data_IF_032446954067
#
_entry.id   IF_032446954067
#
_cell.length_a   1.000
_cell.length_b   1.000
_cell.length_c   1.000
_cell.angle_alpha   90.00
_cell.angle_beta   90.00
_cell.angle_gamma   90.00
#
_symmetry.space_group_name_H-M   'P 1'
#
loop_
_entity.id
_entity.type
_entity.pdbx_description
1 polymer ?
#
# COMPACT_ATOMS: atom_id res chain seq x y z
N UNK A 1 -3.18 11.67 -10.08
CA UNK A 1 -3.63 12.32 -11.07
C UNK A 1 -4.07 11.24 -12.19
N UNK A 2 -3.46 11.25 -12.78
CA UNK A 2 -3.92 10.90 -14.25
C UNK A 2 -4.09 9.55 -14.13
N UNK A 3 -3.30 8.62 -12.99
CA UNK A 3 -3.35 7.39 -12.97
C UNK A 3 -4.49 6.98 -11.96
N UNK A 4 -4.93 8.14 -11.28
CA UNK A 4 -5.92 7.91 -9.87
C UNK A 4 -6.96 7.99 -11.13
N UNK A 5 -7.11 8.90 -11.94
CA UNK A 5 -8.39 8.96 -12.90
C UNK A 5 -8.42 7.95 -13.80
N UNK A 6 -7.47 7.28 -14.39
CA UNK A 6 -7.72 5.88 -14.61
C UNK A 6 -8.61 4.93 -13.95
N UNK A 7 -7.40 4.40 -13.08
CA UNK A 7 -7.74 3.73 -11.83
C UNK A 7 -9.73 3.67 -11.71
N UNK A 8 -10.04 4.70 -10.94
CA UNK A 8 -10.94 5.55 -10.42
C UNK A 8 -12.34 5.12 -11.48
N UNK A 9 -12.31 5.51 -12.43
CA UNK A 9 -12.85 5.63 -13.78
C UNK A 9 -12.64 4.16 -14.49
N UNK A 10 -12.01 2.94 -14.29
CA UNK A 10 -12.33 1.93 -14.87
C UNK A 10 -12.71 0.90 -13.64
N UNK A 11 -12.75 0.92 -12.52
CA UNK A 11 -12.71 0.41 -11.11
C UNK A 11 -13.78 0.56 -10.12
N UNK A 12 -14.06 2.01 -10.48
CA UNK A 12 -15.00 2.96 -9.11
C UNK A 12 -13.66 3.26 -8.03
N UNK A 13 -14.46 4.18 -7.45
CA UNK A 13 -14.06 4.82 -6.51
C UNK A 13 -13.85 3.67 -5.34
N UNK A 14 -12.36 3.76 -4.52
CA UNK A 14 -12.34 2.64 -2.99
C UNK A 14 -13.07 3.43 -2.48
N UNK A 15 -13.84 2.10 -1.64
CA UNK A 15 -14.73 2.11 -0.38
C UNK A 15 -14.35 1.23 0.43
N UNK A 16 -14.65 1.73 2.00
CA UNK A 16 -14.60 1.05 3.18
C UNK A 16 -14.48 -0.35 2.57
N UNK A 17 -13.87 -1.43 2.53
CA UNK A 17 -13.81 -2.59 2.75
C UNK A 17 -12.80 -3.37 3.76
N UNK A 18 -13.24 -4.33 4.21
CA UNK A 18 -12.92 -5.30 5.34
C UNK A 18 -12.04 -6.56 4.61
N UNK A 19 -10.58 -6.76 4.58
CA UNK A 19 -10.00 -7.65 3.78
C UNK A 19 -9.65 -8.52 4.71
N UNK A 20 -10.30 -10.32 4.25
CA UNK A 20 -10.13 -11.56 4.68
C UNK A 20 -8.67 -11.77 4.81
N UNK A 21 -7.71 -12.09 5.67
CA UNK A 21 -6.54 -12.78 5.36
C UNK A 21 -6.35 -13.96 5.90
N UNK A 22 -6.92 -14.64 6.12
CA UNK A 22 -7.24 -16.04 6.44
C UNK A 22 -7.04 -16.94 5.21
N UNK A 23 -7.22 -18.01 4.84
CA UNK A 23 -7.26 -18.76 4.01
C UNK A 23 -8.53 -19.65 3.30
N UNK A 24 -8.93 -20.14 2.12
CA UNK A 24 -9.89 -20.98 1.82
C UNK A 24 -9.06 -22.30 1.90
N UNK A 25 -10.09 -23.31 1.09
CA UNK A 25 -9.83 -24.84 0.83
C UNK A 25 -9.98 -24.93 -0.70
N UNK A 26 -10.33 -24.19 -1.77
CA UNK A 26 -9.45 -24.45 -2.90
C UNK A 26 -7.86 -23.86 -3.53
N UNK A 27 -7.46 -24.45 -4.11
CA UNK A 27 -6.39 -24.31 -4.96
C UNK A 27 -6.43 -22.05 -5.50
N UNK A 28 -5.21 -21.73 -5.68
CA UNK A 28 -5.54 -20.04 -5.62
C UNK A 28 -4.13 -19.88 -6.30
N UNK A 29 -4.36 -18.38 -7.27
CA UNK A 29 -3.52 -18.11 -8.26
C UNK A 29 -3.02 -16.13 -6.81
N UNK A 30 -2.23 -16.46 -6.79
CA UNK A 30 -0.99 -15.12 -6.19
C UNK A 30 -0.98 -14.29 -6.57
N UNK A 31 -1.55 -12.81 -6.57
CA UNK A 31 -1.17 -11.64 -7.47
C UNK A 31 -0.40 -10.81 -6.15
N UNK A 32 0.85 -10.37 -7.21
CA UNK A 32 1.10 -9.51 -7.13
C UNK A 32 1.77 -8.36 -7.69
N UNK A 33 1.83 -7.33 -6.69
CA UNK A 33 2.41 -5.43 -8.22
C UNK A 33 1.28 -5.30 -8.14
N UNK A 34 1.32 -4.09 -9.05
CA UNK A 34 0.24 -2.91 -8.83
C UNK A 34 -0.84 -2.82 -9.88
N UNK A 35 -0.79 -3.95 -11.25
CA UNK A 35 -1.30 -3.74 -12.01
C UNK A 35 -3.04 -4.24 -11.79
N UNK A 36 -3.72 -3.38 -12.03
CA UNK A 36 -5.24 -3.03 -11.79
C UNK A 36 -5.73 -4.00 -13.24
N UNK A 37 -5.61 -3.36 -14.31
CA UNK A 37 -5.77 -4.57 -15.29
C UNK A 37 -5.72 -5.88 -15.72
N UNK A 38 -4.24 -6.12 -15.09
CA UNK A 38 -3.93 -7.79 -15.37
C UNK A 38 -4.77 -8.53 -13.80
N UNK A 39 -5.06 -7.85 -13.25
CA UNK A 39 -6.39 -8.34 -12.21
C UNK A 39 -7.76 -8.35 -12.67
N UNK A 40 -8.38 -7.46 -13.16
CA UNK A 40 -9.46 -7.72 -13.73
C UNK A 40 -9.85 -8.72 -14.81
N UNK A 41 -8.56 -8.96 -15.58
CA UNK A 41 -8.41 -9.93 -16.53
C UNK A 41 -8.63 -11.17 -16.00
N UNK A 42 -7.50 -11.63 -14.61
CA UNK A 42 -7.17 -12.83 -14.24
C UNK A 42 -8.54 -12.87 -12.99
N UNK A 43 -9.36 -12.40 -12.80
CA UNK A 43 -10.54 -12.52 -12.11
C UNK A 43 -11.47 -13.05 -13.21
N UNK A 44 -11.61 -12.35 -14.16
CA UNK A 44 -12.45 -12.66 -15.18
C UNK A 44 -12.18 -14.19 -15.72
N UNK A 45 -11.14 -14.41 -15.60
CA UNK A 45 -10.40 -16.33 -16.13
C UNK A 45 -10.64 -17.06 -15.33
N UNK A 46 -11.05 -16.80 -13.95
CA UNK A 46 -11.01 -17.85 -12.71
C UNK A 46 -12.31 -17.98 -12.71
N UNK A 47 -13.21 -17.00 -12.46
CA UNK A 47 -14.67 -16.90 -12.81
C UNK A 47 -15.19 -18.68 -13.07
N UNK A 48 -15.83 -19.04 -11.95
CA UNK A 48 -16.20 -20.62 -12.49
C UNK A 48 -15.55 -21.61 -12.10
N UNK A 49 -13.87 -21.29 -12.37
CA UNK A 49 -13.15 -22.29 -12.68
C UNK A 49 -12.96 -23.06 -11.26
N UNK A 50 -13.58 -23.06 -10.10
CA UNK A 50 -12.72 -23.41 -8.55
C UNK A 50 -11.30 -23.23 -8.12
N UNK A 51 -10.80 -22.12 -9.32
CA UNK A 51 -9.10 -21.75 -8.32
C UNK A 51 -10.05 -20.29 -8.17
N UNK A 52 -9.45 -20.00 -6.56
CA UNK A 52 -9.84 -18.55 -6.24
C UNK A 52 -8.30 -17.29 -6.20
N UNK A 53 -8.75 -16.42 -6.47
CA UNK A 53 -7.64 -15.47 -6.33
C UNK A 53 -6.74 -14.11 -4.62
N UNK A 54 -6.01 -14.27 -4.67
CA UNK A 54 -5.32 -13.64 -3.34
C UNK A 54 -5.04 -12.38 -3.64
N UNK A 55 -4.28 -11.16 -3.39
CA UNK A 55 -3.60 -10.62 -3.43
C UNK A 55 -2.59 -10.18 -2.45
N UNK A 56 -1.23 -9.84 -3.24
CA UNK A 56 -0.11 -10.01 -2.40
C UNK A 56 0.15 -8.02 -2.26
N UNK A 57 0.74 -7.88 -1.22
CA UNK A 57 1.62 -6.64 -1.17
C UNK A 57 0.84 -5.53 -1.28
N UNK A 58 1.44 -4.84 -2.59
CA UNK A 58 0.92 -3.71 -3.55
C UNK A 58 -0.47 -4.13 -4.46
N UNK A 59 -0.79 -5.41 -3.83
CA UNK A 59 -2.19 -5.42 -4.63
C UNK A 59 -3.34 -5.60 -3.30
N UNK A 60 -3.14 -5.83 -2.49
CA UNK A 60 -4.24 -5.56 -1.44
C UNK A 60 -5.34 -4.72 -1.90
N UNK A 61 -5.18 -3.57 -2.61
CA UNK A 61 -5.87 -2.17 -2.77
C UNK A 61 -6.98 -2.63 -3.57
N UNK A 62 -6.59 -3.88 -4.21
CA UNK A 62 -7.86 -4.40 -5.47
C UNK A 62 -8.88 -4.40 -4.50
N UNK A 63 -8.38 -5.30 -3.31
CA UNK A 63 -10.02 -5.48 -2.49
C UNK A 63 -11.11 -4.26 -2.17
N UNK A 64 -10.60 -3.07 -2.79
CA UNK A 64 -10.99 -2.34 -2.30
C UNK A 64 -12.16 -1.56 -3.36
N UNK A 65 -11.66 -1.72 -4.53
CA UNK A 65 -12.58 -1.16 -5.66
C UNK A 65 -13.80 -1.87 -6.11
N UNK A 66 -14.84 -1.52 -6.02
CA UNK A 66 -16.36 -2.03 -6.57
C UNK A 66 -16.32 -3.04 -7.29
N UNK A 67 -15.36 -2.77 -8.77
CA UNK A 67 -15.51 -3.73 -9.62
C UNK A 67 -15.02 -4.98 -9.63
N UNK A 68 -13.54 -5.10 -8.51
CA UNK A 68 -13.57 -6.28 -7.89
C UNK A 68 -14.13 -6.88 -7.14
N UNK A 69 -14.83 -6.45 -5.97
CA UNK A 69 -15.28 -6.93 -4.70
C UNK A 69 -16.83 -7.86 -4.88
N UNK A 70 -17.39 -7.61 -6.43
CA UNK A 70 -18.54 -8.70 -6.88
C UNK A 70 -17.77 -9.78 -7.24
N UNK A 71 -16.65 -10.14 -7.24
CA UNK A 71 -15.71 -11.50 -7.46
C UNK A 71 -15.94 -11.90 -6.17
N UNK A 72 -16.63 -13.13 -5.96
CA UNK A 72 -16.79 -14.18 -4.89
C UNK A 72 -15.62 -15.26 -4.55
N UNK A 73 -14.90 -15.38 -5.57
CA UNK A 73 -13.80 -15.82 -5.43
C UNK A 73 -12.19 -14.91 -5.55
N UNK A 74 -12.61 -13.32 -5.26
CA UNK A 74 -11.33 -13.00 -4.77
C UNK A 74 -11.60 -13.17 -3.27
N UNK A 75 -11.08 -13.60 -2.55
CA UNK A 75 -10.60 -14.46 -1.26
C UNK A 75 -10.30 -13.49 -0.06
N UNK A 76 -9.21 -12.21 -0.30
CA UNK A 76 -8.72 -11.88 0.40
C UNK A 76 -7.30 -11.18 0.15
N UNK A 77 -6.59 -11.03 1.20
CA UNK A 77 -5.12 -10.85 0.69
C UNK A 77 -3.86 -12.12 1.41
N UNK A 78 -2.91 -12.56 1.10
CA UNK A 78 -2.41 -13.33 1.52
C UNK A 78 -1.23 -12.88 2.29
N UNK A 79 -0.55 -12.64 3.35
CA UNK A 79 0.71 -12.31 3.52
C UNK A 79 1.29 -10.81 3.80
N UNK A 80 2.41 -10.73 3.38
CA UNK A 80 2.93 -9.30 4.15
C UNK A 80 3.81 -8.14 2.70
N UNK A 81 4.47 -7.70 3.57
CA UNK A 81 5.17 -7.00 2.51
C UNK A 81 6.01 -7.56 1.38
N UNK A 82 6.79 -7.17 0.16
CA UNK A 82 7.27 -7.68 -0.70
C UNK A 82 8.62 -8.46 -0.08
N UNK A 83 8.99 -8.24 1.02
CA UNK A 83 10.87 -8.57 1.30
C UNK A 83 10.34 -9.97 1.91
N UNK A 84 8.96 -10.34 2.61
CA UNK A 84 8.45 -11.61 3.56
C UNK A 84 8.65 -12.84 2.26
N UNK A 85 8.18 -12.00 0.82
CA UNK A 85 7.40 -13.30 -0.07
C UNK A 85 8.58 -14.72 -0.66
N UNK A 86 9.75 -14.68 -0.08
CA UNK A 86 9.99 -15.81 -0.21
C UNK A 86 10.06 -16.94 0.45
N UNK A 87 9.22 -17.15 1.74
CA UNK A 87 9.03 -17.43 2.60
C UNK A 87 6.93 -17.70 2.39
N UNK A 88 6.65 -16.93 2.34
CA UNK A 88 5.12 -16.47 2.26
C UNK A 88 4.79 -17.07 0.67
N UNK A 89 5.30 -17.16 -0.39
CA UNK A 89 5.11 -17.53 -1.47
C UNK A 89 5.51 -19.17 -1.78
N UNK A 90 6.38 -19.66 -1.28
CA UNK A 90 6.02 -20.88 -0.58
C UNK A 90 5.03 -21.37 -0.37
N UNK A 91 4.78 -20.86 1.22
CA UNK A 91 3.30 -21.41 1.82
C UNK A 91 2.43 -21.57 1.27
N UNK A 92 1.89 -20.23 -0.39
CA UNK A 92 0.76 -20.24 -0.74
C UNK A 92 0.71 -21.41 -1.43
N UNK A 93 1.33 -22.33 -2.03
CA UNK A 93 1.42 -23.60 -2.50
C UNK A 93 0.79 -23.07 -4.28
N UNK A 94 -0.25 -22.14 -4.35
CA UNK A 94 -0.57 -22.34 -5.52
C UNK A 94 0.33 -21.30 -6.37
N UNK A 95 -0.05 -20.76 -8.00
CA UNK A 95 1.14 -19.89 -8.45
C UNK A 95 1.04 -18.86 -8.47
N UNK A 96 1.95 -17.94 -8.72
CA UNK A 96 2.19 -16.85 -8.26
C UNK A 96 2.48 -15.61 -9.57
N UNK A 97 1.77 -14.78 -9.51
CA UNK A 97 1.81 -13.80 -10.85
C UNK A 97 2.23 -12.56 -10.58
N UNK A 98 3.18 -12.54 -10.85
CA UNK A 98 4.05 -10.63 -10.82
C UNK A 98 3.73 -9.78 -11.69
N UNK A 99 3.00 -8.78 -11.67
CA UNK A 99 2.26 -7.80 -12.40
C UNK A 99 3.84 -6.75 -12.69
N UNK A 100 4.07 -6.58 -11.53
CA UNK A 100 5.06 -5.38 -11.22
C UNK A 100 6.16 -5.85 -10.33
N UNK A 101 7.27 -5.15 -10.15
CA UNK A 101 8.26 -4.38 -8.95
C UNK A 101 7.31 -5.09 -7.70
N UNK A 102 7.68 -6.27 -6.41
CA UNK A 102 9.05 -5.77 -6.43
C UNK A 102 9.03 -8.00 -6.15
N UNK A 103 9.77 -8.29 -7.08
CA UNK A 103 10.11 -9.82 -7.26
C UNK A 103 11.33 -9.52 -6.80
N UNK A 104 11.43 -10.77 -5.70
CA UNK A 104 12.93 -11.49 -4.80
C UNK A 104 13.66 -11.80 -5.32
N UNK A 105 14.86 -12.81 -5.88
CA UNK A 105 15.42 -13.51 -5.87
C UNK A 105 15.25 -14.70 -5.12
N UNK A 106 15.38 -15.83 -5.80
CA UNK A 106 14.56 -17.01 -4.84
C UNK A 106 15.79 -17.62 -4.13
N UNK A 107 15.93 -18.15 -2.76
CA UNK A 107 16.23 -18.80 -2.01
C UNK A 107 16.46 -19.66 -2.30
N UNK A 108 18.30 -20.54 -2.31
CA UNK A 108 18.26 -22.05 -2.96
C UNK A 108 17.53 -23.24 -1.97
N UNK A 109 16.78 -22.67 -1.14
CA UNK A 109 15.31 -23.77 -0.41
C UNK A 109 14.08 -23.53 -0.76
N UNK A 110 13.89 -22.59 -2.00
CA UNK A 110 12.52 -22.15 -2.20
C UNK A 110 12.11 -23.30 -3.75
N UNK A 111 11.25 -23.79 -4.00
CA UNK A 111 10.83 -24.37 -4.61
C UNK A 111 9.38 -23.83 -6.09
N UNK A 112 9.30 -22.85 -5.73
CA UNK A 112 7.65 -22.42 -6.48
C UNK A 112 8.02 -21.82 -7.74
N UNK A 113 9.94 -21.76 -8.25
CA UNK A 113 10.19 -21.33 -9.80
C UNK A 113 9.02 -21.87 -10.86
N UNK A 114 8.89 -23.41 -10.70
CA UNK A 114 8.24 -23.86 -11.46
C UNK A 114 6.66 -22.96 -11.84
N UNK A 115 6.24 -22.48 -10.83
CA UNK A 115 4.85 -22.01 -10.66
C UNK A 115 4.94 -20.35 -10.29
N UNK A 116 6.25 -19.54 -10.77
CA UNK A 116 6.31 -18.44 -10.74
C UNK A 116 6.29 -17.80 -11.97
N UNK A 117 5.29 -16.97 -12.37
CA UNK A 117 4.77 -16.68 -13.46
C UNK A 117 5.03 -14.80 -13.20
N UNK A 118 5.62 -13.90 -14.25
CA UNK A 118 5.74 -12.76 -14.53
C UNK A 118 5.19 -12.43 -15.98
N UNK A 119 4.79 -10.88 -15.90
CA UNK A 119 3.80 -10.26 -17.06
C UNK A 119 4.48 -8.86 -17.14
N UNK A 120 3.89 -8.48 -18.05
CA UNK A 120 4.91 -7.18 -18.41
C UNK A 120 6.28 -6.75 -18.07
N UNK A 121 6.60 -5.73 -16.93
CA UNK A 121 7.23 -5.24 -17.21
C UNK A 121 9.12 -5.95 -16.69
N UNK A 122 7.91 -6.87 -15.00
CA UNK A 122 8.79 -7.69 -14.31
C UNK A 122 9.80 -9.48 -15.33
N UNK A 123 10.83 -9.44 -15.34
CA UNK A 123 11.28 -11.03 -16.11
C UNK A 123 11.98 -11.49 -14.57
N UNK A 124 12.00 -12.76 -14.68
CA UNK A 124 12.87 -13.99 -13.86
C UNK A 124 13.21 -14.95 -14.79
N UNK A 125 14.60 -15.30 -14.86
CA UNK A 125 15.07 -16.52 -15.63
C UNK A 125 14.98 -17.60 -14.95
N UNK A 126 13.60 -18.53 -15.68
CA UNK A 126 13.28 -19.67 -15.72
C UNK A 126 11.60 -19.60 -15.32
N UNK A 127 11.32 -18.34 -14.88
CA UNK A 127 9.90 -18.08 -14.88
C UNK A 127 9.10 -17.93 -16.17
N UNK A 128 7.72 -18.61 -15.80
CA UNK A 128 7.12 -18.34 -16.94
C UNK A 128 6.54 -16.76 -16.87
N UNK A 129 7.02 -16.34 -18.22
CA UNK A 129 6.21 -15.25 -18.79
C UNK A 129 4.93 -14.93 -19.55
N UNK A 130 3.73 -14.59 -19.05
CA UNK A 130 2.69 -14.01 -19.89
C UNK A 130 3.11 -12.76 -20.82
N UNK A 131 2.77 -13.22 -21.98
CA UNK A 131 2.71 -12.36 -22.62
C UNK A 131 1.87 -10.59 -22.88
N UNK A 132 2.38 -9.91 -23.47
CA UNK A 132 1.73 -8.48 -23.64
C UNK A 132 0.50 -9.10 -23.97
N UNK A 133 -0.79 -7.85 -23.53
CA UNK A 133 -2.18 -7.92 -24.37
C UNK A 133 -2.36 -7.79 -25.86
N UNK A 134 -2.67 -8.43 -26.82
CA UNK A 134 -3.18 -8.30 -28.34
C UNK A 134 -3.79 -7.10 -28.32
N UNK A 135 -3.38 -6.74 -29.47
CA UNK A 135 -4.33 -5.05 -29.87
C UNK A 135 -5.92 -5.23 -29.04
N UNK A 136 -6.47 -4.57 -28.18
CA UNK A 136 -7.85 -4.53 -27.65
C UNK A 136 -8.18 -5.76 -27.02
N UNK A 137 -7.07 -6.78 -27.02
CA UNK A 137 -7.62 -7.95 -26.55
C UNK A 137 -6.92 -7.72 -24.24
N UNK A 138 -7.07 -9.09 -24.25
CA UNK A 138 -6.61 -9.64 -22.37
C UNK A 138 -5.22 -10.34 -22.73
N UNK A 139 -4.57 -10.81 -21.29
CA UNK A 139 -3.89 -11.41 -21.67
C UNK A 139 -4.32 -12.84 -21.06
N UNK A 140 -3.84 -13.57 -21.51
CA UNK A 140 -4.00 -15.17 -21.41
C UNK A 140 -3.90 -15.61 -19.91
N UNK A 141 -4.14 -15.89 -19.36
CA UNK A 141 -3.75 -16.62 -18.16
C UNK A 141 -4.70 -18.24 -18.09
N UNK A 142 -4.73 -18.52 -19.10
CA UNK A 142 -4.96 -20.12 -19.13
C UNK A 142 -4.40 -20.89 -18.65
N UNK A 143 -2.57 -20.74 -18.82
CA UNK A 143 -2.05 -22.09 -18.45
C UNK A 143 -1.76 -21.52 -16.72
N UNK A 144 -1.73 -20.50 -16.43
CA UNK A 144 -1.71 -20.04 -14.98
C UNK A 144 -2.72 -21.37 -13.67
N UNK A 145 -4.43 -20.28 -14.64
CA UNK A 145 -5.25 -21.56 -14.34
C UNK A 145 -5.11 -23.03 -13.79
N UNK A 146 -4.79 -23.32 -15.29
CA UNK A 146 -4.76 -25.37 -15.35
C UNK A 146 -3.76 -25.18 -14.38
N UNK A 147 -2.89 -24.89 -14.07
CA UNK A 147 -1.89 -24.83 -13.16
C UNK A 147 -1.98 -25.20 -11.55
N UNK A 148 -2.83 -23.99 -11.07
CA UNK A 148 -3.42 -23.71 -10.11
C UNK A 148 -4.43 -24.66 -9.71
N UNK A 149 -5.39 -25.48 -10.61
CA UNK A 149 -6.13 -26.87 -9.88
C UNK A 149 -5.55 -28.16 -9.75
N UNK A 150 -4.23 -28.13 -10.35
CA UNK A 150 -2.62 -29.06 -9.63
C UNK A 150 -2.46 -29.14 -8.65
N UNK A 151 -2.85 -28.01 -7.79
CA UNK A 151 -1.62 -27.25 -6.57
C UNK A 151 -2.50 -27.67 -5.37
N UNK A 152 -1.76 -27.59 -4.26
CA UNK A 152 -2.45 -27.63 -2.86
C UNK A 152 -3.00 -26.50 -2.30
N UNK A 153 -4.05 -25.84 -1.62
CA UNK A 153 -4.88 -24.98 -1.10
C UNK A 153 -3.66 -23.70 -0.27
N UNK A 154 -3.75 -22.70 -0.66
CA UNK A 154 -3.12 -21.79 0.48
C UNK A 154 -2.54 -22.62 1.67
N UNK A 155 -1.32 -22.42 2.40
CA UNK A 155 -1.69 -22.97 3.55
C UNK A 155 -1.67 -21.44 4.90
N UNK A 156 -2.30 -21.74 5.67
CA UNK A 156 -2.78 -20.25 6.20
C UNK A 156 -1.64 -19.82 7.28
N UNK A 157 -1.39 -18.63 7.60
CA UNK A 157 -0.36 -17.74 7.78
C UNK A 157 -0.64 -17.04 8.94
N UNK A 158 -1.95 -16.80 8.88
CA UNK A 158 -2.75 -15.89 9.90
C UNK A 158 -4.25 -15.95 9.33
N UNK A 159 -4.95 -15.19 10.76
CA UNK A 159 -6.40 -14.87 10.06
C UNK A 159 -7.01 -13.16 11.06
N UNK A 160 -7.88 -13.23 10.44
CA UNK A 160 -8.69 -11.90 10.83
C UNK A 160 -8.97 -11.21 9.61
N UNK A 161 -8.76 -9.41 9.65
CA UNK A 161 -9.10 -8.61 8.42
C UNK A 161 -8.13 -7.68 8.72
N UNK A 162 -7.86 -6.59 7.61
CA UNK A 162 -7.45 -5.61 7.37
C UNK A 162 -8.77 -4.88 6.96
N UNK A 163 -8.68 -3.39 7.17
CA UNK A 163 -9.64 -2.18 6.84
C UNK A 163 -9.10 -1.32 6.38
N UNK A 164 -9.76 -1.44 4.95
CA UNK A 164 -9.29 0.06 3.84
C UNK A 164 -9.76 0.57 3.39
N UNK A 165 -9.67 0.95 2.44
CA UNK A 165 -10.26 1.59 0.97
C UNK A 165 -10.47 2.92 1.32
N UNK A 166 -9.40 4.16 2.08
CA UNK A 166 -9.67 5.40 2.33
C UNK A 166 -9.17 6.33 1.81
N UNK A 167 -9.31 6.29 -0.12
CA UNK A 167 -8.97 6.86 -0.89
C UNK A 167 -9.82 8.55 -0.50
N UNK A 168 -8.84 9.37 -1.77
CA UNK A 168 -10.01 10.98 -1.24
C UNK A 168 -11.40 10.80 -1.70
N UNK A 169 -12.25 10.27 -2.63
CA UNK A 169 -13.75 9.81 -2.38
C UNK A 169 -13.92 9.54 -1.11
N UNK A 170 -14.02 8.35 -0.44
CA UNK A 170 -14.26 8.20 0.76
C UNK A 170 -13.85 8.78 1.52
N UNK A 171 -12.79 9.51 1.29
CA UNK A 171 -12.30 10.44 2.82
C UNK A 171 -13.21 11.58 3.04
N UNK A 172 -13.65 12.23 1.84
CA UNK A 172 -14.02 13.70 1.08
C UNK A 172 -15.52 13.21 1.58
N UNK A 173 -16.12 11.89 1.30
CA UNK A 173 -17.34 11.74 1.74
C UNK A 173 -17.51 11.53 3.36
N UNK A 174 -16.90 11.53 4.08
CA UNK A 174 -16.76 11.47 5.80
C UNK A 174 -16.09 12.83 6.21
N UNK A 175 -15.54 14.15 5.27
CA UNK A 175 -15.19 15.14 5.78
C UNK A 175 -15.72 15.60 6.41
N UNK A 176 -17.16 15.55 6.89
CA UNK A 176 -17.63 16.62 7.98
C UNK A 176 -17.36 15.78 9.40
N UNK A 177 -17.44 14.51 9.25
CA UNK A 177 -17.53 13.88 10.66
C UNK A 177 -15.94 13.88 10.79
N UNK A 178 -14.73 14.09 9.85
CA UNK A 178 -13.59 13.99 10.28
C UNK A 178 -13.36 15.93 10.75
N UNK A 179 -13.75 16.42 10.29
CA UNK A 179 -14.29 17.99 10.56
C UNK A 179 -14.00 18.49 11.48
N UNK A 180 -15.06 17.70 12.18
CA UNK A 180 -15.65 17.61 13.58
C UNK A 180 -14.87 16.99 14.41
N UNK A 181 -14.27 15.88 14.37
CA UNK A 181 -13.51 15.21 14.98
C UNK A 181 -12.32 16.26 15.24
N UNK A 182 -11.61 16.75 14.03
CA UNK A 182 -10.32 17.82 14.78
C UNK A 182 -10.76 18.86 15.46
N UNK A 183 -12.04 19.41 14.72
CA UNK A 183 -12.52 20.99 16.16
C UNK A 183 -13.16 20.27 16.84
N UNK A 184 -13.15 19.48 17.33
CA UNK A 184 -13.96 18.60 19.20
C UNK A 184 -12.46 18.54 20.03
N UNK A 185 -11.34 18.75 18.78
CA UNK A 185 -10.09 18.05 19.29
C UNK A 185 -9.75 16.31 19.98
N UNK A 186 -10.62 15.68 19.65
CA UNK A 186 -10.66 14.36 19.38
C UNK A 186 -9.87 13.78 18.43
N UNK A 187 -9.60 14.24 17.22
CA UNK A 187 -7.93 13.73 16.47
C UNK A 187 -7.38 15.00 16.10
N UNK A 188 -6.38 15.09 17.28
CA UNK A 188 -5.22 16.20 17.38
C UNK A 188 -4.35 15.78 16.28
N UNK A 189 -4.09 14.94 15.59
CA UNK A 189 -2.99 14.85 14.38
C UNK A 189 -3.41 13.80 13.81
N UNK A 190 -2.88 14.00 12.44
CA UNK A 190 -2.77 12.79 11.37
C UNK A 190 -1.12 12.94 11.18
N UNK A 191 -0.69 11.47 11.24
CA UNK A 191 0.56 11.44 11.08
C UNK A 191 0.42 10.32 9.28
N UNK A 192 1.31 11.57 8.49
CA UNK A 192 1.18 10.33 7.50
C UNK A 192 2.62 9.03 7.25
N UNK A 193 2.10 8.58 7.50
CA UNK A 193 3.18 7.09 7.59
C UNK A 193 3.54 6.21 6.50
N UNK A 194 2.77 6.72 5.23
CA UNK A 194 3.15 6.27 3.87
C UNK A 194 4.50 5.84 3.11
N UNK A 195 4.54 5.03 1.93
CA UNK A 195 5.71 4.54 0.72
C UNK A 195 5.90 3.87 0.77
N UNK A 196 6.70 3.20 0.84
CA UNK A 196 7.46 1.87 0.81
C UNK A 196 8.32 1.24 1.87
N UNK A 197 8.22 -0.38 2.37
CA UNK A 197 8.59 -0.95 3.16
C UNK A 197 10.05 -1.94 2.80
N UNK A 198 10.93 -2.64 3.46
CA UNK A 198 11.85 -3.07 3.45
C UNK A 198 12.58 -3.96 4.49
N UNK A 199 13.45 -4.58 3.96
CA UNK A 199 14.45 -5.42 4.83
C UNK A 199 15.19 -4.90 5.71
N UNK A 200 15.24 -3.46 6.01
CA UNK A 200 16.31 -2.84 7.31
C UNK A 200 15.54 -3.32 8.75
N UNK A 201 16.37 -3.67 9.56
CA UNK A 201 16.13 -3.55 10.97
C UNK A 201 15.46 -2.22 11.42
N UNK A 202 16.13 -1.34 11.01
CA UNK A 202 15.94 0.17 11.53
C UNK A 202 14.47 0.47 11.04
N UNK A 203 13.84 -0.50 10.37
CA UNK A 203 12.38 -0.04 10.09
C UNK A 203 11.15 -0.39 11.26
N UNK A 204 11.88 -0.77 12.39
CA UNK A 204 11.17 -1.41 13.57
C UNK A 204 10.65 -0.58 13.88
N UNK A 205 11.24 1.23 13.71
CA UNK A 205 11.07 1.97 13.98
C UNK A 205 9.42 2.99 13.37
N UNK A 206 9.29 2.28 12.54
CA UNK A 206 7.39 2.61 11.47
C UNK A 206 6.82 1.88 12.91
N UNK A 207 6.95 0.63 13.10
CA UNK A 207 5.93 -0.21 13.94
C UNK A 207 5.81 0.28 15.44
N UNK A 208 6.98 0.57 15.72
CA UNK A 208 7.32 1.14 17.29
C UNK A 208 6.32 2.82 17.30
N UNK A 209 6.46 3.30 16.49
CA UNK A 209 5.91 4.72 16.28
C UNK A 209 4.46 4.77 16.23
N UNK A 210 3.98 3.84 15.03
CA UNK A 210 1.99 3.47 15.45
C UNK A 210 1.91 2.81 16.44
N UNK A 211 2.65 2.36 17.20
CA UNK A 211 2.38 1.36 18.69
C UNK A 211 2.22 2.94 19.64
N UNK A 212 3.44 3.54 19.44
CA UNK A 212 3.33 4.87 20.67
C UNK A 212 2.41 5.94 20.17
N UNK A 213 2.12 6.18 18.78
CA UNK A 213 1.35 7.26 19.08
C UNK A 213 0.18 7.53 20.13
N UNK A 214 0.13 8.70 20.07
CA UNK A 214 -0.83 9.16 21.01
C UNK A 214 -2.41 8.32 20.51
N UNK A 215 -3.38 8.25 21.48
CA UNK A 215 -4.90 7.31 21.14
C UNK A 215 -5.61 8.38 20.31
N UNK A 216 -5.55 10.02 20.56
CA UNK A 216 -6.04 10.84 19.65
C UNK A 216 -4.97 10.92 18.03
N UNK A 217 -4.34 10.73 17.57
CA UNK A 217 -4.01 10.64 16.43
C UNK A 217 -4.05 9.11 15.50
N UNK A 218 -4.01 9.71 14.54
CA UNK A 218 -4.63 8.65 13.13
C UNK A 218 -3.46 9.09 11.69
N UNK A 219 -2.91 7.52 11.94
CA UNK A 219 -2.31 7.16 10.72
C UNK A 219 -2.61 7.74 9.30
N UNK A 220 -2.11 8.07 8.03
CA UNK A 220 -2.52 8.26 6.44
C UNK A 220 -1.68 7.35 5.94
N UNK A 221 -2.30 6.38 5.46
CA UNK A 221 -0.93 6.04 4.74
C UNK A 221 -1.90 4.96 3.34
N UNK A 222 -0.55 4.89 2.85
CA UNK A 222 -0.49 4.49 1.24
C UNK A 222 0.28 3.53 0.92
N UNK A 223 0.42 2.64 0.03
CA UNK A 223 1.88 1.67 -0.67
C UNK A 223 2.37 0.42 0.70
N UNK A 224 3.08 -0.68 0.27
CA UNK A 224 3.51 -0.93 1.10
C UNK A 224 4.23 -1.27 2.41
N UNK A 225 4.40 0.35 2.54
CA UNK A 225 4.78 0.51 3.88
C UNK A 225 4.03 0.10 5.49
N UNK A 226 2.70 0.33 4.87
CA UNK A 226 1.31 -0.32 5.66
C UNK A 226 1.98 -1.21 6.41
N UNK A 227 2.47 -2.02 6.07
CA UNK A 227 2.98 -3.95 6.36
C UNK A 227 3.38 -3.62 7.73
N UNK A 228 3.98 -2.35 8.62
CA UNK A 228 4.50 -2.45 9.64
C UNK A 228 3.56 -1.84 10.77
N UNK A 229 2.21 -1.94 10.32
CA UNK A 229 1.39 -1.17 11.63
C UNK A 229 -0.08 -1.56 10.91
N UNK A 230 -0.58 -1.74 9.64
CA UNK A 230 -1.69 -2.28 9.35
C UNK A 230 -2.71 -3.49 9.87
N UNK A 231 -1.97 -5.19 10.79
CA UNK A 231 -2.23 -5.57 11.38
C UNK A 231 -2.10 -5.70 12.51
N UNK A 232 -1.88 -4.37 13.59
CA UNK A 232 -1.80 -3.53 14.85
C UNK A 232 -3.66 -3.33 15.53
N UNK A 233 -3.85 -4.11 16.26
CA UNK A 233 -5.55 -3.72 17.14
C UNK A 233 -4.96 -1.97 17.98
N UNK A 234 -5.42 -0.63 16.52
CA UNK A 234 -4.85 0.89 16.79
C UNK A 234 -5.93 1.32 17.05
N UNK A 235 -7.24 0.48 17.25
CA UNK A 235 -9.28 1.10 17.32
C UNK A 235 -9.33 2.04 16.36
N UNK A 236 -10.01 2.83 16.93
CA UNK A 236 -10.86 4.03 16.50
C UNK A 236 -11.10 5.10 17.05
N UNK A 237 -11.01 6.15 16.45
CA UNK A 237 -11.98 7.49 17.24
C UNK A 237 -13.14 7.87 16.73
N UNK A 238 -13.81 7.40 17.82
CA UNK A 238 -15.52 7.92 17.15
C UNK A 238 -16.11 7.24 15.55
N UNK A 239 -15.31 5.67 15.59
CA UNK A 239 -15.99 5.06 14.95
C UNK A 239 -14.68 5.74 13.07
N UNK A 240 -13.58 6.60 12.93
CA UNK A 240 -12.89 6.42 11.86
C UNK A 240 -11.81 5.85 12.96
N UNK A 241 -11.21 4.66 11.70
CA UNK A 241 -10.08 3.56 11.66
C UNK A 241 -8.99 4.84 12.15
N UNK A 242 -7.94 4.06 13.75
CA UNK A 242 -6.88 4.85 13.54
C UNK A 242 -5.62 4.79 12.52
N UNK A 243 -6.31 3.90 11.69
CA UNK A 243 -5.01 3.51 10.08
C UNK A 243 -6.19 3.80 9.02
N UNK A 244 -5.98 5.11 8.22
CA UNK A 244 -6.41 5.02 7.06
C UNK A 244 -6.05 4.82 5.76
N UNK A 245 -5.57 3.80 5.32
CA UNK A 245 -5.50 3.30 4.13
C UNK A 245 -6.30 3.36 2.78
N UNK A 246 -5.09 4.42 2.21
CA UNK A 246 -5.87 4.62 1.00
C UNK A 246 -5.45 3.87 -0.51
N UNK A 247 -4.99 2.83 -0.33
CA UNK A 247 -4.39 2.66 -1.07
C UNK A 247 -3.08 1.93 -1.73
N UNK A 248 -2.55 1.89 -2.66
CA UNK A 248 -1.18 1.55 -3.27
C UNK A 248 -0.20 2.75 -3.07
N UNK A 249 1.43 2.84 -3.63
CA UNK A 249 2.33 3.84 -3.28
C UNK A 249 1.54 5.00 -3.96
N UNK A 250 1.07 4.76 -5.43
CA UNK A 250 0.31 5.75 -6.42
C UNK A 250 -0.56 6.76 -5.27
N UNK A 251 -1.55 5.81 -4.19
CA UNK A 251 -2.53 6.24 -4.02
C UNK A 251 -2.15 7.53 -2.70
N UNK A 252 -1.00 7.60 -2.38
CA UNK A 252 -0.34 9.05 -1.96
C UNK A 252 -1.05 10.29 -2.76
N UNK A 253 -1.81 10.03 -3.82
CA UNK A 253 -1.96 11.13 -4.28
C UNK A 253 -3.13 11.63 -3.69
N UNK A 254 -3.96 10.29 -3.13
CA UNK A 254 -5.40 10.48 -2.36
C UNK A 254 -4.89 11.65 -0.92
N UNK A 255 -3.94 11.29 -0.42
CA UNK A 255 -3.37 11.73 0.82
C UNK A 255 -3.16 13.02 0.41
N UNK A 256 -2.68 13.61 -1.08
CA UNK A 256 -2.53 15.02 -0.70
C UNK A 256 -3.47 16.03 -1.32
N UNK A 257 -4.65 15.31 -2.24
CA UNK A 257 -6.13 15.61 -2.24
C UNK A 257 -6.84 15.73 -1.07
N UNK A 258 -6.45 15.27 -0.16
CA UNK A 258 -7.28 14.99 1.17
C UNK A 258 -6.47 16.34 1.89
N UNK A 259 -5.23 16.50 1.74
CA UNK A 259 -4.76 17.85 2.41
C UNK A 259 -5.01 18.74 2.24
N UNK A 260 -4.96 19.15 0.83
CA UNK A 260 -5.56 20.22 0.39
C UNK A 260 -6.71 20.06 0.39
N UNK A 261 -7.65 19.31 0.97
CA UNK A 261 -9.38 20.07 0.48
C UNK A 261 -9.40 20.68 2.41
N UNK A 262 -8.13 19.73 3.46
CA UNK A 262 -8.66 20.00 4.98
C UNK A 262 -7.67 21.75 4.40
N UNK A 263 -6.94 22.12 4.44
CA UNK A 263 -6.50 23.27 4.13
C UNK A 263 -7.17 24.26 3.49
N UNK A 264 -8.18 23.65 2.75
CA UNK A 264 -9.66 25.20 2.12
C UNK A 264 -10.38 24.70 3.53
N UNK A 265 -10.65 23.56 3.82
CA UNK A 265 -12.07 23.46 5.02
C UNK A 265 -11.68 24.48 6.03
N UNK A 266 -10.26 24.49 6.28
CA UNK A 266 -9.59 25.45 7.68
C UNK A 266 -9.59 26.49 7.34
N UNK A 267 -9.42 27.04 6.02
CA UNK A 267 -9.39 28.37 5.42
C UNK A 267 -7.46 28.84 5.67
N UNK A 268 -6.86 27.86 5.66
CA UNK A 268 -5.51 27.75 6.08
C UNK A 268 -4.54 28.26 4.59
N UNK A 269 -3.76 29.41 4.89
CA UNK A 269 -2.86 29.86 3.67
C UNK A 269 -1.81 28.78 3.05
N UNK A 270 -0.95 28.51 4.09
CA UNK A 270 -0.36 27.32 3.73
C UNK A 270 -0.85 25.86 4.04
N UNK A 271 -0.03 24.69 3.47
CA UNK A 271 -0.69 23.51 3.67
C UNK A 271 0.20 23.02 4.98
N UNK A 272 1.39 23.43 5.19
CA UNK A 272 2.05 22.83 6.54
C UNK A 272 1.39 23.53 7.70
N UNK A 273 0.25 24.22 7.97
CA UNK A 273 -0.30 24.87 9.40
C UNK A 273 -1.66 23.60 9.51
N UNK A 274 -1.32 22.37 8.39
CA UNK A 274 -2.87 21.55 9.00
C UNK A 274 -1.72 20.89 9.92
N UNK A 275 -2.95 20.34 10.79
CA UNK A 275 -2.10 19.31 11.65
C UNK A 275 -2.01 17.98 11.14
N UNK A 276 -1.10 17.75 10.43
CA UNK A 276 -0.33 17.07 9.59
C UNK A 276 1.21 16.45 10.21
N UNK A 277 1.59 15.44 9.73
CA UNK A 277 3.27 15.13 9.68
C UNK A 277 3.71 14.43 8.96
N UNK A 278 4.11 14.53 8.29
CA UNK A 278 5.28 13.62 7.39
C UNK A 278 6.15 12.73 7.80
N UNK A 279 5.63 11.34 8.08
CA UNK A 279 7.10 9.85 8.91
C UNK A 279 7.30 9.08 7.57
N UNK A 280 7.81 9.76 6.41
CA UNK A 280 7.17 8.45 4.89
C UNK A 280 8.99 6.93 5.46
N UNK A 281 8.26 6.39 4.78
CA UNK A 281 9.20 5.14 4.70
C UNK A 281 9.50 4.94 2.97
N UNK A 282 10.68 5.02 2.62
CA UNK A 282 11.28 4.90 1.28
C UNK A 282 12.04 3.84 0.83
N UNK A 283 11.69 2.86 -0.71
CA UNK A 283 12.67 2.15 -0.76
C UNK A 283 13.00 1.64 -2.50
N UNK A 284 12.33 2.18 -3.59
CA UNK A 284 12.71 2.28 -4.72
C UNK A 284 11.55 4.00 -4.93
N UNK A 285 12.42 3.80 -6.39
CA UNK A 285 11.89 4.31 -7.45
C UNK A 285 10.82 5.51 -7.44
N UNK A 286 9.63 4.20 -7.26
CA UNK A 286 7.73 5.25 -6.82
C UNK A 286 8.11 6.25 -5.65
N UNK A 287 8.61 5.68 -4.78
CA UNK A 287 8.69 6.59 -3.59
C UNK A 287 9.09 7.86 -3.66
N UNK A 288 10.33 7.81 -4.49
CA UNK A 288 10.83 9.19 -4.73
C UNK A 288 10.16 9.97 -5.75
N UNK A 289 9.61 9.54 -6.60
CA UNK A 289 8.58 10.53 -7.36
C UNK A 289 7.34 10.87 -6.25
N UNK A 290 6.97 10.34 -5.37
CA UNK A 290 5.93 10.67 -4.56
C UNK A 290 6.43 11.41 -4.07
N UNK A 291 7.80 11.73 -2.74
CA UNK A 291 8.77 12.59 -2.41
C UNK A 291 8.52 13.93 -3.28
N UNK A 292 9.07 14.24 -4.29
CA UNK A 292 9.12 15.05 -5.19
C UNK A 292 8.03 15.39 -5.54
N UNK A 293 6.54 14.91 -5.78
CA UNK A 293 5.52 15.59 -6.03
C UNK A 293 4.97 16.09 -4.75
N UNK A 294 5.45 16.02 -3.02
CA UNK A 294 5.04 16.20 -2.00
C UNK A 294 5.66 17.12 -2.16
N UNK A 295 7.13 17.69 -2.27
CA UNK A 295 7.90 18.83 -2.36
C UNK A 295 7.45 19.64 -3.36
N UNK A 296 6.91 19.45 -4.42
CA UNK A 296 6.11 20.35 -5.20
C UNK A 296 4.96 20.82 -5.02
N UNK A 297 4.21 20.24 -4.30
CA UNK A 297 3.30 20.68 -3.47
C UNK A 297 3.45 21.66 -2.51
N UNK A 298 4.64 21.46 -1.85
CA UNK A 298 5.25 22.96 -1.37
C UNK A 298 5.22 22.09 0.46
N UNK A 299 5.02 20.94 0.47
CA UNK A 299 5.25 20.25 1.60
C UNK A 299 6.09 20.32 2.40
N UNK A 300 6.78 20.95 3.13
CA UNK A 300 8.25 20.70 4.40
C UNK A 300 8.03 20.36 5.22
N UNK A 301 9.53 19.83 5.82
CA UNK A 301 9.22 19.28 7.51
C UNK A 301 9.57 17.38 7.06
N UNK A 302 9.16 16.81 5.69
CA UNK A 302 9.50 15.78 6.01
C UNK A 302 10.63 15.26 6.39
N UNK A 303 10.08 13.95 7.63
CA UNK A 303 10.89 12.64 7.99
C UNK A 303 10.77 11.81 6.83
N UNK A 304 12.09 11.40 6.17
CA UNK A 304 12.33 10.38 5.18
C UNK A 304 12.98 9.25 5.89
N UNK A 305 13.07 8.49 5.98
CA UNK A 305 13.48 6.73 6.43
C UNK A 305 13.03 5.60 5.77
N UNK A 306 14.05 4.54 6.60
CA UNK A 306 14.88 4.10 7.84
C UNK A 306 16.26 5.30 7.28
N UNK A 307 16.53 5.36 5.90
CA UNK A 307 18.00 6.27 6.05
C UNK A 307 17.06 7.06 5.13
N UNK A 308 18.57 8.39 4.85
CA UNK A 308 18.28 9.04 3.40
C UNK A 308 18.82 8.65 1.84
N UNK A 309 18.84 8.64 1.22
CA UNK A 309 19.22 8.23 0.06
C UNK A 309 20.52 8.48 -0.52
N UNK A 310 21.44 7.48 -1.15
CA UNK A 310 22.71 7.21 -1.03
C UNK A 310 23.32 8.46 -2.31
N UNK A 311 22.28 8.45 -3.29
CA UNK A 311 22.52 9.37 -4.35
C UNK A 311 22.50 10.81 -4.41
N UNK A 312 21.79 11.51 -2.76
CA UNK A 312 22.15 12.89 -2.63
C UNK A 312 23.34 12.92 -2.58
N UNK A 313 24.40 13.73 -2.89
CA UNK A 313 25.22 14.22 -2.21
C UNK A 313 24.94 15.15 -1.56
N UNK A 314 25.82 15.38 -0.08
CA UNK A 314 26.06 16.83 0.63
C UNK A 314 25.69 17.77 -0.11
N UNK A 315 26.00 18.50 -1.28
CA UNK A 315 25.53 19.92 -1.76
C UNK A 315 23.81 19.93 -2.08
N UNK A 316 23.28 18.88 -2.70
CA UNK A 316 21.87 18.40 -3.13
C UNK A 316 21.09 18.00 -1.89
N UNK A 317 21.63 17.72 -0.58
CA UNK A 317 20.99 17.29 1.12
C UNK A 317 21.16 19.10 1.39
N UNK A 318 21.93 19.64 1.17
CA UNK A 318 21.50 20.72 1.76
C UNK A 318 20.99 21.83 1.31
N UNK A 319 20.66 21.76 -0.18
CA UNK A 319 19.72 22.31 -1.02
C UNK A 319 17.94 22.11 -0.51
N UNK A 320 18.00 20.74 -0.27
CA UNK A 320 17.16 19.71 0.05
C UNK A 320 16.44 20.19 1.75
N UNK A 321 17.64 20.57 2.58
CA UNK A 321 17.47 21.01 4.15
C UNK A 321 16.86 22.53 4.26
N UNK A 322 17.71 23.10 3.13
CA UNK A 322 17.16 24.66 3.23
C UNK A 322 15.83 25.05 2.66
N UNK A 323 15.42 24.10 1.48
CA UNK A 323 14.31 24.63 0.54
C UNK A 323 13.41 23.98 1.26
N UNK A 324 13.10 22.62 2.01
CA UNK A 324 12.26 21.67 2.30
C UNK A 324 12.27 21.41 3.95
N UNK A 325 13.12 21.94 4.12
CA UNK A 325 13.33 21.20 5.89
C UNK A 325 13.05 19.25 5.81
N UNK A 326 13.88 18.93 4.70
CA UNK A 326 14.09 17.49 5.00
C UNK A 326 14.62 17.26 6.01
N UNK A 327 13.97 16.08 6.61
CA UNK A 327 14.95 14.97 7.75
C UNK A 327 15.29 13.93 7.59
N UNK A 328 15.96 13.18 8.42
CA UNK A 328 16.11 12.00 9.04
C UNK A 328 15.24 11.58 10.03
N UNK A 329 15.18 10.09 9.96
CA UNK A 329 14.34 9.67 11.26
C UNK A 329 15.36 9.95 12.38
N UNK A 330 15.12 9.82 13.71
CA UNK A 330 15.43 9.43 15.13
C UNK A 330 14.97 8.72 15.63
N UNK A 331 15.10 8.95 17.15
CA UNK A 331 14.76 8.12 18.26
C UNK A 331 13.11 8.40 18.18
N UNK A 332 12.26 7.25 18.50
CA UNK A 332 10.66 7.49 17.98
C UNK A 332 10.01 7.81 19.00
N UNK A 333 10.47 8.22 20.68
CA UNK A 333 9.67 8.88 20.98
C UNK A 333 9.54 10.75 21.16
N UNK A 334 11.37 10.93 20.40
CA UNK A 334 11.56 11.91 20.34
C UNK A 334 10.84 12.69 18.71
N UNK A 335 10.67 11.76 18.17
CA UNK A 335 9.86 12.18 16.81
C UNK A 335 8.42 12.25 17.40
N UNK A 336 7.96 11.45 17.65
CA UNK A 336 6.34 11.38 17.87
C UNK A 336 6.30 12.66 18.92
N UNK A 337 7.18 13.29 19.63
CA UNK A 337 6.71 14.33 20.59
C UNK A 337 7.07 15.27 19.57
N UNK A 338 8.02 15.45 18.92
CA UNK A 338 8.20 16.37 18.12
C UNK A 338 7.18 16.88 16.85
N UNK A 339 6.49 15.50 16.12
CA UNK A 339 5.34 15.55 15.11
C UNK A 339 4.00 15.89 15.87
N UNK A 340 4.18 15.70 17.21
CA UNK A 340 2.44 16.08 17.83
C UNK A 340 2.56 17.20 18.02
N UNK A 341 3.96 18.33 18.18
CA UNK A 341 3.96 19.47 18.05
C UNK A 341 4.25 20.76 16.92
N UNK A 342 4.02 19.55 15.68
CA UNK A 342 3.93 20.47 14.54
C UNK A 342 5.51 20.69 13.73
N UNK A 343 6.48 19.93 14.69
CA UNK A 343 7.86 20.11 14.56
C UNK A 343 9.09 18.83 13.43
#
# INVERSE_FOLDING_TARGET
>A
AALDEANTGAYGHPELSEVNIGVGTNPGILISGHDLKDMEELLKQTEGTGVDVYTHGEMLPANYYPAFKKYSHLKGNYGGSWWHQTDEFEAFNGPILMTTNCLVPLKKKNTYLDRLYTTGVPSYPGATHIADRADGGAKDFSAIVEQAKTCAAPTELETGKIVGGFAHNQVLALADKVVEAVKAGAIKRFVVMAGCDGRQKGRAYFTEVAEKLPQDAVILTAGCAKYRYNKLDLGDIGGIPRVLDAGQCNDCYSLAVIALKLKEVFGLDDINDLPLSFDIGWYEQKACAVLLALLHLGVKGIRLGPSLPAFVSPNVLKVLVENFDIKPIGEVEADIEAMMQGK
#
